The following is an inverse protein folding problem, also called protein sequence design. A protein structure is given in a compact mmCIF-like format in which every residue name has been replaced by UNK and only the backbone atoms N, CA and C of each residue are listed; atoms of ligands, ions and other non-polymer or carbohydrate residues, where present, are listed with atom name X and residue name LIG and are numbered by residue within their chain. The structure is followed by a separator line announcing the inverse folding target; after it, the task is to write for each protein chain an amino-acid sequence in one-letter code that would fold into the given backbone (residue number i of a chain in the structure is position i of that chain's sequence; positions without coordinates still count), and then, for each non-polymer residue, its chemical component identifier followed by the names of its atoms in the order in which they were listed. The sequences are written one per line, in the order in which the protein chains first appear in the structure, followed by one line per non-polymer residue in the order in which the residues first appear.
data_IF_806950802681
#
_entry.id   IF_806950802681
#
_cell.length_a   1.000
_cell.length_b   1.000
_cell.length_c   1.000
_cell.angle_alpha   90.00
_cell.angle_beta   90.00
_cell.angle_gamma   90.00
#
_symmetry.space_group_name_H-M   'P 1'
#
loop_
_entity.id
_entity.type
_entity.pdbx_description
1 polymer ?
#
# COMPACT_ATOMS: atom_id res chain seq x y z
N UNK A 1 52.10 27.30 52.74
CA UNK A 1 50.39 26.65 52.66
C UNK A 1 50.84 26.02 51.38
N UNK A 2 51.59 25.43 50.59
CA UNK A 2 51.41 24.09 50.24
C UNK A 2 50.27 23.82 50.31
N UNK A 3 50.29 23.60 48.83
CA UNK A 3 48.93 22.54 47.95
C UNK A 3 48.87 22.66 46.51
N UNK A 4 49.77 23.25 45.81
CA UNK A 4 50.06 23.30 44.52
C UNK A 4 50.42 21.14 44.06
N UNK A 5 49.41 20.80 43.70
CA UNK A 5 50.05 19.34 43.60
C UNK A 5 48.50 18.35 42.29
N UNK A 6 48.59 18.72 41.07
CA UNK A 6 48.37 17.77 40.13
C UNK A 6 47.22 16.58 40.27
N UNK A 7 46.32 16.97 39.12
CA UNK A 7 46.36 15.55 38.21
C UNK A 7 44.97 16.23 37.32
N UNK A 8 45.74 16.61 35.82
CA UNK A 8 45.44 16.00 34.93
C UNK A 8 44.41 15.19 34.47
N UNK A 9 43.75 15.31 33.10
CA UNK A 9 43.34 14.32 32.55
C UNK A 9 41.71 14.11 32.61
N UNK A 10 40.18 14.52 31.84
CA UNK A 10 39.58 14.29 31.04
C UNK A 10 39.06 14.98 30.65
N UNK A 11 39.33 15.60 29.56
CA UNK A 11 38.41 16.24 28.47
C UNK A 11 37.81 15.38 27.67
N UNK A 12 36.78 14.84 28.15
CA UNK A 12 35.98 13.55 26.82
C UNK A 12 35.36 14.75 25.98
N UNK A 13 36.54 14.96 24.42
CA UNK A 13 35.77 15.24 23.70
C UNK A 13 34.72 13.99 23.30
N UNK A 14 33.37 14.48 23.47
CA UNK A 14 32.08 13.82 22.91
C UNK A 14 32.25 14.48 21.35
N UNK A 15 33.13 13.54 20.54
CA UNK A 15 33.03 13.23 19.23
C UNK A 15 31.71 13.20 18.58
N UNK A 16 31.34 14.20 18.09
CA UNK A 16 29.54 14.14 17.42
C UNK A 16 29.29 12.58 17.27
N UNK A 17 27.76 12.05 17.99
CA UNK A 17 27.14 11.15 17.10
C UNK A 17 27.06 11.95 15.52
N UNK A 18 27.97 11.21 14.60
CA UNK A 18 27.78 11.14 13.41
C UNK A 18 26.17 10.45 12.70
N UNK A 19 25.59 11.39 13.12
CA UNK A 19 24.02 11.60 12.37
C UNK A 19 24.02 10.69 11.19
N UNK A 20 23.84 9.35 11.16
CA UNK A 20 24.01 8.11 10.47
C UNK A 20 23.11 8.70 9.48
N UNK A 21 23.31 9.11 8.14
CA UNK A 21 22.16 10.07 7.24
C UNK A 21 20.89 9.25 7.36
N UNK A 22 20.10 9.49 7.54
CA UNK A 22 18.89 8.81 7.71
C UNK A 22 18.75 8.70 5.92
N UNK A 23 18.69 7.05 5.71
CA UNK A 23 18.56 6.78 4.47
C UNK A 23 17.87 7.63 3.71
N UNK A 24 18.02 8.43 2.87
CA UNK A 24 16.84 9.51 2.22
C UNK A 24 16.68 8.38 0.97
N UNK A 25 14.81 7.47 1.50
CA UNK A 25 14.59 6.56 0.96
C UNK A 25 14.41 7.52 -0.45
N UNK A 26 15.34 6.94 -1.82
CA UNK A 26 15.58 7.51 -3.09
C UNK A 26 14.00 7.19 -3.33
N UNK A 27 13.08 8.52 -3.82
CA UNK A 27 11.90 8.95 -3.47
C UNK A 27 11.60 7.62 -4.36
N UNK A 28 10.69 7.26 -4.40
CA UNK A 28 9.63 6.81 -5.21
C UNK A 28 9.57 6.76 -6.64
N UNK A 29 9.15 8.07 -6.82
CA UNK A 29 9.57 8.40 -8.21
C UNK A 29 10.92 8.40 -9.08
N UNK A 30 12.24 8.44 -8.15
CA UNK A 30 13.23 8.13 -8.38
C UNK A 30 13.61 6.98 -8.68
N UNK A 31 13.01 5.97 -8.12
CA UNK A 31 13.35 4.40 -7.91
C UNK A 31 12.83 3.94 -9.46
N UNK A 32 11.10 4.54 -9.64
CA UNK A 32 10.37 3.62 -10.59
C UNK A 32 11.04 4.83 -12.30
N UNK A 33 11.23 5.55 -12.10
CA UNK A 33 12.05 6.27 -13.04
C UNK A 33 13.46 5.70 -13.31
N UNK A 34 14.29 5.46 -12.65
CA UNK A 34 15.61 4.43 -12.54
C UNK A 34 15.59 3.43 -13.38
N UNK A 35 14.27 1.87 -13.03
CA UNK A 35 13.72 0.75 -13.52
C UNK A 35 13.14 1.23 -14.82
N UNK A 36 12.53 2.55 -14.87
CA UNK A 36 12.16 2.61 -16.44
C UNK A 36 10.28 2.10 -16.33
N UNK A 37 10.28 1.68 -15.32
CA UNK A 37 8.47 1.31 -15.26
C UNK A 37 8.03 0.86 -13.77
N UNK A 38 6.86 1.63 -13.68
CA UNK A 38 6.14 1.56 -12.48
C UNK A 38 5.67 0.29 -11.81
N UNK A 39 5.93 -0.58 -10.62
CA UNK A 39 5.34 -1.44 -10.22
C UNK A 39 4.02 -1.55 -9.96
N UNK A 40 3.18 -2.09 -10.18
CA UNK A 40 1.57 -1.48 -9.67
C UNK A 40 0.82 -2.49 -9.15
N UNK A 41 0.54 -2.80 -7.78
CA UNK A 41 -0.30 -3.95 -6.99
C UNK A 41 -2.08 -3.59 -7.51
N UNK A 42 -2.29 -5.07 -8.14
CA UNK A 42 -4.10 -4.83 -8.64
C UNK A 42 -4.53 -6.04 -8.15
N UNK A 43 -5.86 -6.07 -7.99
CA UNK A 43 -6.32 -7.72 -7.73
C UNK A 43 -5.92 -8.52 -8.87
N UNK A 44 -6.35 -9.85 -8.48
CA UNK A 44 -6.15 -11.01 -9.22
C UNK A 44 -7.05 -11.22 -9.89
N UNK A 45 -8.31 -10.36 -10.01
CA UNK A 45 -8.79 -10.81 -11.13
C UNK A 45 -10.65 -10.35 -10.31
N UNK A 46 -11.01 -9.08 -9.92
CA UNK A 46 -12.10 -8.25 -9.87
C UNK A 46 -12.80 -7.89 -11.15
N UNK A 47 -14.23 -8.23 -12.06
CA UNK A 47 -14.35 -7.47 -13.06
C UNK A 47 -14.94 -6.05 -12.44
N UNK A 48 -14.54 -5.42 -13.34
CA UNK A 48 -14.29 -4.06 -13.53
C UNK A 48 -13.62 -3.08 -13.04
N UNK A 49 -12.78 -3.92 -11.86
CA UNK A 49 -11.46 -2.98 -10.84
C UNK A 49 -10.25 -3.17 -11.48
N UNK A 50 -9.85 -4.93 -11.75
CA UNK A 50 -8.34 -5.44 -12.74
C UNK A 50 -8.69 -6.92 -12.83
N UNK A 51 -8.36 -7.28 -13.86
CA UNK A 51 -8.74 -8.66 -14.44
C UNK A 51 -7.70 -8.85 -15.79
N UNK A 52 -6.60 -9.39 -15.99
CA UNK A 52 -6.61 -9.95 -16.85
C UNK A 52 -6.97 -10.89 -18.17
N UNK A 53 -6.66 -10.57 -19.33
CA UNK A 53 -7.98 -11.24 -20.62
C UNK A 53 -6.41 -12.90 -20.28
N UNK A 54 -7.43 -13.77 -21.51
CA UNK A 54 -6.69 -14.84 -21.84
C UNK A 54 -5.11 -14.86 -22.65
N UNK A 55 -5.09 -13.32 -23.32
CA UNK A 55 -3.54 -13.00 -23.73
C UNK A 55 -2.44 -12.23 -22.24
N UNK A 56 -3.13 -12.28 -21.29
CA UNK A 56 -2.31 -11.27 -20.22
C UNK A 56 -2.21 -9.90 -20.16
N UNK A 57 -3.42 -9.41 -20.97
CA UNK A 57 -3.80 -7.81 -20.91
C UNK A 57 -4.51 -7.26 -20.16
N UNK A 58 -4.28 -6.61 -19.55
CA UNK A 58 -4.86 -6.16 -17.74
C UNK A 58 -5.54 -4.82 -18.39
N UNK A 59 -7.07 -5.24 -17.56
CA UNK A 59 -8.27 -3.69 -17.83
C UNK A 59 -8.74 -3.80 -16.68
N UNK A 60 -9.59 -2.78 -16.13
CA UNK A 60 -10.21 -2.25 -15.27
C UNK A 60 -9.86 -0.55 -14.65
N UNK A 61 -10.71 -0.68 -13.80
CA UNK A 61 -10.82 0.80 -13.15
C UNK A 61 -9.10 0.96 -12.53
N UNK A 62 -8.63 -0.31 -11.45
CA UNK A 62 -7.23 -0.08 -10.95
C UNK A 62 -6.10 -0.47 -11.97
N UNK A 63 -6.57 -0.94 -13.28
CA UNK A 63 -5.74 -0.89 -13.99
C UNK A 63 -5.72 0.63 -14.73
N UNK A 64 -6.45 1.53 -15.00
CA UNK A 64 -6.48 2.66 -15.79
C UNK A 64 -5.30 3.50 -14.52
N UNK A 65 -6.07 3.41 -13.50
CA UNK A 65 -5.19 4.41 -12.27
C UNK A 65 -3.76 4.22 -12.62
N UNK A 66 -3.37 3.22 -12.68
CA UNK A 66 -2.15 2.28 -12.93
C UNK A 66 -1.16 3.31 -14.21
N UNK A 67 -2.14 3.14 -15.35
CA UNK A 67 -1.84 3.21 -16.73
C UNK A 67 -1.93 5.11 -16.42
N UNK A 68 -2.63 5.77 -15.75
CA UNK A 68 -2.60 7.31 -15.91
C UNK A 68 -1.38 7.59 -15.00
N UNK A 69 -0.72 7.38 -14.29
CA UNK A 69 0.15 7.14 -13.17
C UNK A 69 1.63 7.03 -13.68
N UNK A 70 1.38 5.83 -14.91
CA UNK A 70 2.66 5.40 -15.77
C UNK A 70 2.43 6.77 -16.92
N UNK A 71 1.84 7.22 -17.75
CA UNK A 71 1.62 8.33 -18.48
C UNK A 71 2.25 9.63 -18.12
N UNK A 72 1.99 9.95 -16.77
CA UNK A 72 2.37 10.96 -15.98
C UNK A 72 3.62 11.15 -15.61
N UNK A 73 4.59 9.80 -15.63
CA UNK A 73 5.94 9.65 -15.36
C UNK A 73 6.66 9.64 -16.30
N UNK A 74 5.83 9.10 -17.17
CA UNK A 74 7.09 8.50 -18.40
C UNK A 74 6.75 8.99 -19.71
N UNK A 75 5.31 9.89 -19.82
CA UNK A 75 4.80 9.83 -21.15
C UNK A 75 4.41 9.07 -21.90
N UNK A 76 4.02 7.45 -21.06
CA UNK A 76 3.88 6.07 -21.65
C UNK A 76 3.47 5.46 -20.36
N UNK A 77 1.53 5.31 -21.40
CA UNK A 77 0.86 4.46 -20.72
C UNK A 77 1.44 3.01 -20.71
N UNK A 78 1.90 2.55 -20.48
CA UNK A 78 2.13 1.03 -21.23
C UNK A 78 3.65 0.67 -20.21
N UNK A 79 4.16 1.69 -19.71
CA UNK A 79 5.22 1.33 -18.63
C UNK A 79 4.63 1.28 -17.48
N UNK A 80 4.10 0.44 -17.08
CA UNK A 80 3.34 -0.70 -16.36
C UNK A 80 3.66 -2.00 -15.93
N UNK A 81 4.36 -2.41 -14.66
CA UNK A 81 4.28 -3.57 -14.48
C UNK A 81 3.23 -3.80 -13.30
N UNK A 82 2.55 -4.77 -13.60
CA UNK A 82 0.92 -5.48 -13.04
C UNK A 82 1.87 -6.24 -12.18
N UNK A 83 1.13 -6.11 -10.53
CA UNK A 83 1.91 -7.01 -9.44
C UNK A 83 0.39 -7.96 -8.67
N UNK A 84 -0.29 -9.20 -9.14
CA UNK A 84 -1.57 -9.43 -8.54
C UNK A 84 -1.35 -9.35 -7.29
N UNK A 85 -2.27 -9.15 -5.91
CA UNK A 85 -1.90 -9.36 -4.62
C UNK A 85 -3.40 -9.46 -4.09
N UNK A 86 -3.44 -9.95 -3.37
CA UNK A 86 -4.35 -11.05 -2.60
C UNK A 86 -4.80 -9.67 -1.74
N UNK A 87 -5.90 -9.80 -0.52
CA UNK A 87 -6.04 -9.22 0.31
C UNK A 87 -5.00 -8.78 1.57
N UNK A 88 -4.47 -9.67 2.05
CA UNK A 88 -3.76 -10.13 3.06
C UNK A 88 -2.29 -9.45 2.83
N UNK A 89 -1.61 -10.09 1.36
CA UNK A 89 -0.36 -9.55 1.17
C UNK A 89 -0.06 -7.98 0.48
N UNK A 90 -0.93 -7.19 0.23
CA UNK A 90 -0.75 -5.93 -0.25
C UNK A 90 -0.03 -5.14 0.47
N UNK A 91 0.10 -4.92 1.95
CA UNK A 91 0.37 -4.08 2.23
C UNK A 91 1.78 -4.36 2.85
N UNK A 92 2.17 -5.66 3.23
CA UNK A 92 3.17 -5.53 3.20
C UNK A 92 4.02 -6.08 2.00
N UNK A 93 3.61 -6.04 0.41
CA UNK A 93 4.42 -5.84 -0.71
C UNK A 93 4.21 -3.90 -0.91
N UNK A 94 3.74 -3.23 -0.45
CA UNK A 94 3.96 -1.80 -0.71
C UNK A 94 4.74 -1.62 0.45
N UNK A 95 5.07 -1.94 1.91
CA UNK A 95 5.77 -1.56 2.70
C UNK A 95 7.47 -2.29 2.52
N UNK A 96 7.21 -3.15 1.63
CA UNK A 96 8.41 -3.92 1.05
C UNK A 96 9.21 -3.25 0.32
N UNK A 97 8.74 -2.44 -0.68
CA UNK A 97 9.05 -1.81 -2.22
C UNK A 97 9.03 -2.63 -3.50
N UNK A 98 8.30 -4.14 -2.84
CA UNK A 98 8.21 -5.20 -4.23
C UNK A 98 6.76 -4.42 -4.85
N UNK A 99 6.09 -3.45 -4.68
CA UNK A 99 5.28 -2.56 -5.31
C UNK A 99 5.92 -1.61 -4.74
N UNK A 100 5.26 -0.09 -6.38
CA UNK A 100 5.60 1.08 -6.12
C UNK A 100 4.31 2.16 -5.50
N UNK A 101 3.38 1.43 -6.14
CA UNK A 101 1.82 1.85 -5.77
C UNK A 101 1.00 0.71 -6.09
N UNK A 102 0.15 1.00 -5.34
CA UNK A 102 -1.06 -0.02 -4.78
C UNK A 102 -2.75 0.33 -5.27
N UNK A 103 -3.17 0.20 -6.67
CA UNK A 103 -4.01 0.68 -6.99
C UNK A 103 -5.27 -0.65 -6.67
N UNK A 104 -6.11 -0.81 -6.18
CA UNK A 104 -7.05 -1.17 -5.68
C UNK A 104 -8.41 -0.79 -4.94
N UNK A 105 -9.31 -1.69 -5.35
CA UNK A 105 -10.21 -1.52 -4.12
C UNK A 105 -9.77 -1.86 -2.31
N UNK A 106 -9.27 -1.03 -1.60
CA UNK A 106 -8.50 -0.90 -0.58
C UNK A 106 -9.49 0.68 -0.32
N UNK A 107 -10.15 0.31 0.82
CA UNK A 107 -10.97 1.36 1.55
C UNK A 107 -9.95 1.90 2.88
N UNK A 108 -9.90 3.44 2.31
CA UNK A 108 -9.45 4.32 2.92
C UNK A 108 -10.21 4.08 4.21
N UNK A 109 -9.04 3.88 5.42
CA UNK A 109 -9.77 3.86 6.72
C UNK A 109 -8.47 5.49 7.61
N UNK A 110 -8.98 5.53 8.58
CA UNK A 110 -7.89 6.16 9.58
C UNK A 110 -7.01 5.38 10.08
N UNK A 111 -7.13 3.87 10.67
CA UNK A 111 -6.07 3.19 10.82
C UNK A 111 -4.88 2.53 9.89
N UNK A 112 -5.65 2.60 8.99
CA UNK A 112 -4.48 2.24 7.77
C UNK A 112 -3.83 3.48 7.12
N UNK A 113 -4.19 4.62 7.22
CA UNK A 113 -3.51 5.58 7.00
C UNK A 113 -2.49 6.31 8.07
N UNK A 114 -3.04 5.95 9.24
CA UNK A 114 -1.94 6.24 10.28
C UNK A 114 -1.22 5.44 11.00
N UNK A 115 -1.33 3.92 10.91
CA UNK A 115 -0.96 2.86 11.80
C UNK A 115 -0.49 1.78 10.60
N UNK A 116 -0.57 1.76 9.31
CA UNK A 116 -0.16 0.50 9.01
C UNK A 116 1.16 1.72 7.56
N UNK A 117 1.53 2.25 7.84
CA UNK A 117 2.43 3.29 7.33
C UNK A 117 2.46 3.48 5.51
N UNK A 118 0.99 3.33 4.99
CA UNK A 118 0.64 3.52 3.98
C UNK A 118 0.26 4.93 3.70
N UNK A 119 0.36 5.56 2.52
CA UNK A 119 -0.07 7.41 2.05
C UNK A 119 -1.34 6.49 1.10
N UNK A 120 -1.98 6.92 1.71
CA UNK A 120 -3.47 7.24 0.40
C UNK A 120 -3.28 8.28 0.12
N UNK A 121 -3.65 8.79 -1.54
CA UNK A 121 -3.27 9.96 -2.29
C UNK A 121 -4.46 9.87 -2.84
N UNK A 122 -5.35 9.47 -2.98
CA UNK A 122 -6.48 10.29 -3.73
C UNK A 122 -7.86 9.01 -3.32
N UNK A 123 -9.26 9.22 -3.40
CA UNK A 123 -10.31 8.33 -3.68
C UNK A 123 -10.63 8.40 -5.35
N UNK A 124 -10.72 6.86 -5.77
CA UNK A 124 -10.51 6.72 -6.87
C UNK A 124 -12.43 5.97 -7.03
N UNK A 125 -13.37 5.30 -6.15
CA UNK A 125 -14.68 4.59 -5.59
C UNK A 125 -14.86 4.85 -4.46
N UNK A 126 -16.11 5.09 -4.39
CA UNK A 126 -16.82 5.21 -3.37
C UNK A 126 -17.86 3.55 -3.34
N UNK A 127 -17.49 2.90 -2.43
CA UNK A 127 -18.12 1.58 -2.12
C UNK A 127 -19.11 1.64 -1.00
N UNK A 128 -19.70 0.16 -0.73
CA UNK A 128 -20.41 0.25 0.17
C UNK A 128 -20.78 -0.97 0.85
N UNK A 129 -20.71 -1.37 1.93
CA UNK A 129 -20.94 -2.90 2.37
C UNK A 129 -21.80 -3.80 2.28
N UNK A 130 -22.30 -4.99 1.53
CA UNK A 130 -23.43 -5.49 1.79
C UNK A 130 -23.45 -7.17 2.18
N UNK A 131 -24.60 -7.47 2.50
CA UNK A 131 -24.21 -9.29 2.75
C UNK A 131 -25.17 -9.88 1.37
N UNK A 132 -24.64 -10.64 1.13
CA UNK A 132 -25.17 -11.47 -0.54
C UNK A 132 -25.71 -12.72 0.16
N UNK A 133 -26.91 -13.11 0.25
CA UNK A 133 -27.24 -14.46 0.92
C UNK A 133 -28.28 -14.89 -0.80
N UNK A 134 -28.68 -16.63 -0.54
CA UNK A 134 -28.93 -17.15 -0.70
C UNK A 134 -30.57 -16.69 -1.19
N UNK A 135 -31.27 -16.58 -2.18
CA UNK A 135 -32.48 -16.06 -2.15
C UNK A 135 -33.79 -16.71 -1.71
N UNK A 136 -33.14 -18.38 -1.54
CA UNK A 136 -34.28 -18.80 -0.88
C UNK A 136 -34.37 -18.83 0.90
N UNK A 137 -33.21 -18.36 1.20
CA UNK A 137 -33.22 -18.27 2.76
C UNK A 137 -34.58 -16.88 2.89
N UNK A 138 -34.76 -16.40 2.21
CA UNK A 138 -36.33 -15.57 2.05
C UNK A 138 -35.54 -14.08 3.05
N UNK A 139 -34.48 -14.00 3.72
CA UNK A 139 -33.62 -12.73 4.51
C UNK A 139 -34.13 -11.27 4.01
N UNK A 140 -34.50 -10.49 4.25
CA UNK A 140 -34.59 -8.97 3.50
C UNK A 140 -33.79 -8.00 4.01
N UNK A 141 -33.13 -8.17 5.33
CA UNK A 141 -32.29 -7.66 6.17
C UNK A 141 -31.18 -8.11 6.99
N UNK A 142 -29.76 -7.39 6.84
CA UNK A 142 -28.77 -7.81 7.66
C UNK A 142 -29.51 -7.78 9.23
N UNK A 143 -30.51 -7.41 9.65
CA UNK A 143 -31.25 -7.51 11.16
C UNK A 143 -31.27 -9.04 11.17
N UNK A 144 -32.02 -9.91 10.19
CA UNK A 144 -32.57 -11.06 10.22
C UNK A 144 -31.37 -12.28 10.10
N UNK A 145 -29.95 -11.79 10.21
CA UNK A 145 -29.23 -12.35 10.22
C UNK A 145 -28.37 -13.02 11.68
N UNK A 146 -29.14 -12.87 12.47
CA UNK A 146 -29.02 -13.06 13.89
C UNK A 146 -28.81 -14.68 14.04
N UNK A 147 -27.51 -14.88 14.50
CA UNK A 147 -26.80 -16.45 14.73
C UNK A 147 -26.26 -16.69 13.20
N UNK A 148 -26.48 -16.30 12.23
CA UNK A 148 -25.75 -16.58 10.98
C UNK A 148 -24.61 -16.43 11.31
N UNK A 149 -23.94 -18.19 10.33
CA UNK A 149 -22.27 -17.91 10.04
C UNK A 149 -22.32 -17.09 8.94
N UNK A 150 -21.32 -16.01 9.00
CA UNK A 150 -21.02 -14.89 8.03
C UNK A 150 -19.31 -15.85 7.63
N UNK A 151 -20.08 -15.35 6.51
CA UNK A 151 -18.16 -15.31 5.55
C UNK A 151 -17.82 -14.43 5.11
N UNK A 152 -16.65 -13.85 5.41
CA UNK A 152 -15.40 -12.39 5.39
C UNK A 152 -14.16 -13.06 4.51
N UNK A 153 -14.14 -12.19 3.79
CA UNK A 153 -12.67 -12.05 3.39
C UNK A 153 -11.64 -11.64 4.29
N UNK A 154 -10.25 -12.36 4.62
CA UNK A 154 -9.68 -11.66 5.89
C UNK A 154 -8.82 -10.51 5.12
N UNK A 155 -8.18 -9.31 5.79
CA UNK A 155 -7.73 -8.25 5.32
C UNK A 155 -9.01 -7.19 4.96
N UNK A 156 -9.58 -7.21 4.78
CA UNK A 156 -10.82 -6.30 4.09
C UNK A 156 -11.52 -5.67 5.91
N UNK A 157 -12.52 -5.04 5.52
CA UNK A 157 -13.20 -3.62 6.72
C UNK A 157 -14.34 -4.66 6.98
N UNK A 158 -15.07 -5.88 6.89
CA UNK A 158 -15.98 -6.26 7.69
C UNK A 158 -15.41 -7.46 8.55
#
# INVERSE_FOLDING_TARGET
MIRMLKAMLAAVLVTGLAAAPAMAADSTLKKVKDLGKLSCGVNTGIAGFSAPDDKGNWSGLDVDVCKAVAAAVFKDASQVKYVPLTAKERFTALQSGEIDLLSRNTTWTMSRDTSAGLTFTGITYFDGQGFMVNKELGVKSAKELSEASICVQTGTTT
#
